data_IF_509872381938
#
_entry.id   IF_509872381938
#
_cell.length_a   1.000
_cell.length_b   1.000
_cell.length_c   1.000
_cell.angle_alpha   90.00
_cell.angle_beta   90.00
_cell.angle_gamma   90.00
#
_symmetry.space_group_name_H-M   'P 1'
#
loop_
_entity.id
_entity.type
_entity.pdbx_description
1 polymer ?
#
# COMPACT_ATOMS: atom_id res chain seq x y z
N UNK A 1 -16.56 -4.61 45.93
CA UNK A 1 -16.62 -4.80 44.63
C UNK A 1 -17.26 -6.34 44.51
N UNK A 2 -18.07 -6.26 43.83
CA UNK A 2 -19.24 -7.38 43.24
C UNK A 2 -18.33 -8.28 42.20
N UNK A 3 -18.74 -9.25 42.01
CA UNK A 3 -18.37 -10.40 40.68
C UNK A 3 -18.53 -9.64 39.14
N UNK A 4 -20.27 -9.16 39.91
CA UNK A 4 -20.67 -8.56 38.37
C UNK A 4 -20.05 -7.06 38.04
N UNK A 5 -19.78 -6.21 39.18
CA UNK A 5 -19.01 -4.75 38.73
C UNK A 5 -17.43 -5.36 38.13
N UNK A 6 -16.58 -6.57 38.72
CA UNK A 6 -15.35 -7.17 38.18
C UNK A 6 -15.82 -7.63 36.40
N UNK A 7 -16.76 -8.61 36.21
CA UNK A 7 -17.19 -8.51 34.82
C UNK A 7 -17.38 -7.05 33.88
N UNK A 8 -18.47 -6.39 34.33
CA UNK A 8 -18.64 -5.29 33.58
C UNK A 8 -17.62 -4.72 33.11
N UNK A 9 -16.40 -4.29 34.39
CA UNK A 9 -14.92 -3.66 33.97
C UNK A 9 -14.09 -4.35 33.11
N UNK A 10 -13.99 -5.87 33.03
CA UNK A 10 -13.48 -6.50 32.06
C UNK A 10 -14.17 -6.52 30.28
N UNK A 11 -15.36 -6.52 30.49
CA UNK A 11 -15.99 -6.04 29.08
C UNK A 11 -15.62 -5.04 28.43
N UNK A 12 -15.50 -3.96 29.19
CA UNK A 12 -15.64 -2.32 28.89
C UNK A 12 -14.13 -2.26 28.22
N UNK A 13 -12.99 -3.44 29.37
CA UNK A 13 -12.20 -2.88 29.05
C UNK A 13 -11.69 -4.06 27.28
N UNK A 14 -12.40 -4.95 27.67
CA UNK A 14 -12.34 -5.74 26.45
C UNK A 14 -12.56 -4.90 25.24
N UNK A 15 -13.43 -4.36 24.79
CA UNK A 15 -14.38 -3.59 24.10
C UNK A 15 -13.13 -2.30 23.58
N UNK A 16 -12.44 -1.54 24.54
CA UNK A 16 -12.09 -0.40 24.27
C UNK A 16 -10.25 -0.93 23.62
N UNK A 17 -10.16 -2.34 24.14
CA UNK A 17 -8.98 -2.99 23.55
C UNK A 17 -8.96 -3.45 22.18
N UNK A 18 -9.89 -3.82 21.27
CA UNK A 18 -10.66 -3.86 20.49
C UNK A 18 -10.68 -2.55 19.46
N UNK A 19 -11.24 -1.84 19.98
CA UNK A 19 -11.09 -0.57 19.35
C UNK A 19 -9.81 0.34 19.07
N UNK A 20 -8.91 0.04 20.06
CA UNK A 20 -7.72 0.39 19.96
C UNK A 20 -6.86 -0.32 19.08
N UNK A 21 -6.87 -1.14 19.00
CA UNK A 21 -6.42 -2.84 17.95
C UNK A 21 -6.92 -2.52 16.52
N UNK A 22 -8.23 -2.04 16.25
CA UNK A 22 -9.06 -1.64 15.48
C UNK A 22 -8.38 -0.49 14.64
N UNK A 23 -7.91 0.32 15.39
CA UNK A 23 -7.66 1.65 15.33
C UNK A 23 -6.12 2.18 14.75
N UNK A 24 -5.48 1.12 15.93
CA UNK A 24 -3.67 0.70 15.21
C UNK A 24 -3.87 -0.05 13.96
N UNK A 25 -4.63 -0.79 13.68
CA UNK A 25 -4.34 -1.61 12.05
C UNK A 25 -5.15 -0.78 11.11
N UNK A 26 -5.89 0.36 11.31
CA UNK A 26 -5.79 0.90 10.36
C UNK A 26 -4.91 1.84 10.12
N UNK A 27 -4.13 2.84 11.42
CA UNK A 27 -2.76 3.80 11.43
C UNK A 27 -1.93 2.67 10.45
N UNK A 28 -1.62 1.62 10.91
CA UNK A 28 -0.51 0.82 10.40
C UNK A 28 -0.79 0.99 8.72
N UNK A 29 -2.48 0.33 7.99
CA UNK A 29 -2.69 0.21 6.83
C UNK A 29 -2.36 1.27 6.03
N UNK A 30 -2.48 2.52 6.76
CA UNK A 30 -2.21 3.77 5.92
C UNK A 30 -1.04 3.98 6.18
N UNK A 31 -0.23 4.08 6.84
CA UNK A 31 1.27 4.10 6.55
C UNK A 31 1.68 3.89 5.62
N UNK A 32 1.35 2.32 5.56
CA UNK A 32 1.77 1.59 4.35
C UNK A 32 1.26 2.67 3.42
N UNK A 33 0.14 2.45 3.12
CA UNK A 33 -0.41 3.23 1.79
C UNK A 33 0.24 4.17 1.44
N UNK A 34 1.02 5.58 2.83
CA UNK A 34 1.09 6.71 1.95
C UNK A 34 2.97 6.07 1.50
N UNK A 35 3.42 5.09 2.36
CA UNK A 35 5.21 4.47 2.19
C UNK A 35 4.89 4.14 0.56
N UNK A 36 4.13 3.10 0.10
CA UNK A 36 3.83 3.10 -1.56
C UNK A 36 3.55 4.19 -2.39
N UNK A 37 2.46 4.78 -2.11
CA UNK A 37 2.90 6.31 -2.63
C UNK A 37 3.97 6.93 -3.30
N UNK A 38 4.68 6.99 -1.92
CA UNK A 38 6.00 7.72 -2.24
C UNK A 38 7.22 7.20 -2.85
N UNK A 39 7.20 5.91 -2.99
CA UNK A 39 7.85 5.01 -3.85
C UNK A 39 7.55 4.64 -5.32
N UNK A 40 5.90 5.20 -5.71
CA UNK A 40 5.47 5.14 -6.98
C UNK A 40 5.78 6.59 -7.77
N UNK A 41 5.71 7.89 -6.47
CA UNK A 41 6.07 9.03 -6.99
C UNK A 41 7.78 8.95 -7.69
N UNK A 42 8.45 8.46 -6.14
CA UNK A 42 9.81 8.76 -7.03
C UNK A 42 10.40 7.75 -8.10
N UNK A 43 9.74 6.38 -8.83
CA UNK A 43 9.49 5.63 -9.42
C UNK A 43 9.35 5.98 -11.06
N UNK A 44 8.31 7.14 -11.22
CA UNK A 44 7.80 8.05 -12.39
C UNK A 44 8.92 9.33 -12.40
N UNK A 45 9.25 9.77 -11.30
CA UNK A 45 10.11 10.55 -11.36
C UNK A 45 11.28 10.01 -12.07
N UNK A 46 12.15 9.06 -11.59
CA UNK A 46 13.12 8.12 -12.58
C UNK A 46 12.82 8.06 -13.73
N UNK A 47 11.84 7.43 -13.80
CA UNK A 47 11.16 7.85 -15.01
C UNK A 47 11.42 8.68 -15.96
N UNK A 48 10.79 9.80 -15.86
CA UNK A 48 10.84 10.91 -16.84
C UNK A 48 12.11 11.57 -16.60
N UNK A 49 13.16 11.69 -15.26
CA UNK A 49 14.62 11.99 -15.67
C UNK A 49 15.40 10.74 -16.63
N UNK A 50 15.05 9.73 -16.61
CA UNK A 50 15.85 8.53 -17.09
C UNK A 50 15.51 8.01 -18.93
N UNK A 51 13.98 8.58 -19.23
CA UNK A 51 13.54 8.68 -20.48
C UNK A 51 13.82 9.38 -21.69
N UNK A 52 15.12 9.97 -21.49
CA UNK A 52 15.29 10.39 -23.08
C UNK A 52 15.40 9.78 -24.21
N UNK A 53 15.77 8.60 -24.31
CA UNK A 53 15.44 7.87 -25.67
C UNK A 53 14.79 6.04 -25.15
N UNK A 54 14.22 5.82 -24.26
CA UNK A 54 12.90 4.40 -24.21
C UNK A 54 11.78 4.71 -23.63
N UNK A 55 10.60 5.30 -24.07
CA UNK A 55 10.00 6.22 -23.04
C UNK A 55 8.42 5.61 -22.80
N UNK A 56 7.83 5.22 -24.17
CA UNK A 56 6.83 4.89 -24.16
C UNK A 56 5.93 2.74 -23.43
N UNK A 57 7.26 2.43 -23.18
CA UNK A 57 6.94 0.90 -22.61
C UNK A 57 6.97 1.29 -20.86
N UNK A 58 7.75 2.52 -20.50
CA UNK A 58 7.84 2.98 -19.28
C UNK A 58 7.14 3.58 -18.08
N UNK A 59 6.66 4.47 -19.70
CA UNK A 59 5.26 5.42 -19.15
C UNK A 59 3.91 4.66 -18.80
N UNK A 60 4.09 3.58 -19.80
CA UNK A 60 2.80 2.32 -20.16
C UNK A 60 2.65 1.85 -18.25
N UNK A 61 3.64 1.14 -17.86
CA UNK A 61 3.90 0.53 -16.81
C UNK A 61 4.30 1.47 -15.68
N UNK A 62 4.24 2.58 -15.28
CA UNK A 62 4.31 3.32 -15.04
C UNK A 62 2.34 3.94 -14.67
N UNK A 63 1.55 4.46 -16.15
CA UNK A 63 0.76 4.60 -15.79
C UNK A 63 -0.22 3.42 -15.43
N UNK A 64 0.30 2.11 -15.57
CA UNK A 64 -0.63 1.21 -14.96
C UNK A 64 -0.22 0.57 -13.79
N UNK A 65 1.14 0.91 -13.14
CA UNK A 65 0.94 0.93 -11.53
C UNK A 65 0.13 1.72 -10.87
N UNK A 66 0.49 3.40 -11.26
CA UNK A 66 -0.59 4.34 -10.56
C UNK A 66 -1.96 3.79 -10.51
N UNK A 67 -2.59 3.27 -11.77
CA UNK A 67 -4.26 2.46 -11.94
C UNK A 67 -4.04 1.42 -10.73
N UNK A 68 -3.32 0.79 -11.19
CA UNK A 68 -3.37 -0.21 -9.78
C UNK A 68 -3.55 0.13 -8.51
N UNK A 69 -2.30 0.73 -7.90
CA UNK A 69 -1.97 1.63 -6.44
C UNK A 69 -3.48 2.74 -6.40
N UNK A 70 -4.57 2.99 -7.56
CA UNK A 70 -5.23 4.21 -7.24
C UNK A 70 -6.46 3.03 -6.56
N UNK A 71 -6.85 1.84 -7.44
CA UNK A 71 -7.71 1.28 -7.14
C UNK A 71 -7.34 0.47 -5.54
N UNK A 72 -5.90 -0.09 -5.49
CA UNK A 72 -6.07 -0.60 -4.53
C UNK A 72 -6.18 0.22 -3.02
N UNK A 73 -5.84 1.29 -3.26
CA UNK A 73 -6.35 2.20 -2.08
C UNK A 73 -8.20 2.52 -1.66
N UNK A 74 -8.75 2.63 -2.66
CA UNK A 74 -10.13 2.60 -2.77
C UNK A 74 -10.53 1.69 -2.27
N UNK A 75 -10.10 0.34 -2.69
CA UNK A 75 -10.51 -1.12 -1.68
C UNK A 75 -10.32 -0.57 -0.33
N UNK A 76 -8.85 -0.31 0.11
CA UNK A 76 -8.89 -0.31 1.91
C UNK A 76 -9.22 1.01 2.16
N UNK A 77 -9.82 1.92 1.54
CA UNK A 77 -10.43 2.67 2.12
C UNK A 77 -12.50 2.70 2.34
N UNK A 78 -12.58 1.62 1.56
CA UNK A 78 -14.06 1.15 1.23
C UNK A 78 -13.96 -0.12 2.21
N UNK A 79 -13.01 -0.76 2.73
CA UNK A 79 -13.14 -1.77 3.46
C UNK A 79 -13.03 -1.44 4.89
N UNK A 80 -14.24 -0.65 5.61
CA UNK A 80 -14.62 0.09 6.94
C UNK A 80 -13.74 -1.33 8.13
N UNK A 81 -13.60 -2.45 7.94
CA UNK A 81 -12.17 -3.55 8.13
C UNK A 81 -11.12 -3.92 7.18
N UNK A 82 -10.11 -3.13 7.61
CA UNK A 82 -9.33 -3.84 6.04
C UNK A 82 -8.93 -5.01 7.10
N UNK A 83 -9.51 -6.16 6.29
CA UNK A 83 -9.02 -8.02 6.42
C UNK A 83 -7.62 -7.74 5.35
N UNK A 84 -7.12 -8.85 6.24
CA UNK A 84 -5.48 -8.53 6.31
C UNK A 84 -5.22 -9.31 5.05
N UNK A 85 -6.17 -10.06 4.70
CA UNK A 85 -6.24 -10.84 2.78
C UNK A 85 -6.43 -9.71 1.89
N UNK A 86 -6.65 -8.38 2.03
CA UNK A 86 -7.00 -7.55 1.06
C UNK A 86 -6.00 -6.62 1.48
N UNK A 87 -5.19 -6.03 2.61
CA UNK A 87 -4.12 -5.26 2.05
C UNK A 87 -2.90 -6.21 1.66
N UNK A 88 -2.57 -7.96 1.94
CA UNK A 88 -1.94 -8.95 1.27
C UNK A 88 -1.76 -8.62 -0.11
N UNK A 89 -3.40 -8.65 -0.59
CA UNK A 89 -3.07 -9.09 -2.17
C UNK A 89 -2.54 -7.53 -2.47
N UNK A 90 -3.15 -6.50 -2.08
CA UNK A 90 -2.45 -5.19 -2.68
C UNK A 90 -1.30 -5.14 -2.07
N UNK A 91 -0.57 -5.06 -1.34
CA UNK A 91 0.85 -5.54 -0.97
C UNK A 91 1.53 -6.27 -2.29
N UNK A 92 1.60 -7.68 -2.53
CA UNK A 92 1.44 -7.86 -3.72
C UNK A 92 1.59 -8.19 -4.86
N UNK A 93 0.35 -7.40 -4.94
CA UNK A 93 0.13 -6.66 -6.69
C UNK A 93 1.02 -5.62 -6.98
N UNK A 94 0.85 -4.55 -5.59
CA UNK A 94 1.53 -3.76 -6.50
C UNK A 94 3.30 -3.84 -6.25
N UNK A 95 3.60 -4.51 -5.28
CA UNK A 95 5.13 -4.39 -5.33
C UNK A 95 5.66 -5.68 -6.05
N UNK A 96 4.52 -6.60 -7.27
CA UNK A 96 4.85 -7.49 -8.36
C UNK A 96 5.17 -6.40 -9.52
N UNK A 97 3.84 -5.56 -9.57
CA UNK A 97 4.46 -4.34 -10.63
C UNK A 97 5.87 -3.25 -10.49
N UNK A 98 5.41 -2.84 -9.47
CA UNK A 98 6.67 -1.76 -8.58
C UNK A 98 8.34 -2.95 -9.34
N UNK A 99 8.27 -4.60 -9.13
CA UNK A 99 9.76 -5.06 -9.23
C UNK A 99 9.35 -5.37 -10.78
N UNK A 100 8.45 -5.06 -11.77
CA UNK A 100 8.33 -4.92 -13.04
C UNK A 100 9.03 -3.87 -13.95
N UNK A 101 8.28 -2.56 -13.24
CA UNK A 101 9.01 -1.00 -13.65
C UNK A 101 10.14 -1.00 -13.56
N UNK A 102 10.99 -1.35 -11.99
CA UNK A 102 12.10 -1.38 -11.85
C UNK A 102 13.34 -1.81 -12.85
N UNK A 103 12.46 -3.13 -13.49
CA UNK A 103 14.01 -3.83 -14.45
C UNK A 103 13.16 -3.60 -15.37
N UNK A 104 12.28 -3.03 -15.99
CA UNK A 104 12.51 -2.52 -17.20
C UNK A 104 13.31 -1.48 -17.30
N UNK A 105 13.52 -0.05 -15.84
CA UNK A 105 14.10 0.77 -16.02
C UNK A 105 15.57 0.57 -15.87
N UNK A 106 15.95 -0.74 -15.37
CA UNK A 106 17.35 -0.96 -15.46
C UNK A 106 17.63 -1.70 -16.78
N UNK A 107 17.09 -2.59 -17.36
CA UNK A 107 17.33 -3.43 -18.28
C UNK A 107 16.99 -2.03 -19.88
N UNK A 108 16.18 -0.83 -19.73
CA UNK A 108 16.59 0.26 -20.97
C UNK A 108 17.58 1.14 -20.61
N UNK A 109 18.29 1.07 -19.20
CA UNK A 109 19.35 1.92 -18.86
C UNK A 109 21.14 1.21 -19.46
N UNK A 110 20.58 -0.14 -18.90
CA UNK A 110 21.77 -1.07 -19.54
C UNK A 110 21.85 -0.92 -20.95
N UNK A 111 20.68 -0.95 -21.92
CA UNK A 111 20.97 -0.94 -23.09
C UNK A 111 21.74 0.25 -23.75
N UNK A 112 21.58 1.98 -22.82
CA UNK A 112 21.83 2.88 -22.90
C UNK A 112 23.34 3.41 -23.00
N UNK A 113 24.22 2.56 -22.22
CA UNK A 113 25.59 2.16 -21.97
C UNK A 113 26.33 1.53 -22.68
#
# INVERSE_FOLDING_TARGET
MTTDERIAQLESRLNKLSEDHAAVTRQLAQAHVDQWQGRIDDLELQVHLGATEATDRLEALTSELQTRWSKARRQMEDASSTTSAVAETLRTGVENAYKELRTALLDSRKKLT
#
